data_IF_149805374378
#
_entry.id   IF_149805374378
#
_cell.length_a   1.000
_cell.length_b   1.000
_cell.length_c   1.000
_cell.angle_alpha   90.00
_cell.angle_beta   90.00
_cell.angle_gamma   90.00
#
_symmetry.space_group_name_H-M   'P 1'
#
loop_
_entity.id
_entity.type
_entity.pdbx_description
1 polymer ?
#
# COMPACT_ATOMS: atom_id res chain seq x y z
N UNK A 1 10.26 0.30 -6.53
CA UNK A 1 9.05 1.47 -5.99
C UNK A 1 8.43 1.65 -7.52
N UNK A 2 7.44 0.84 -7.37
CA UNK A 2 6.22 0.57 -8.71
C UNK A 2 5.29 2.00 -8.77
N UNK A 3 5.13 2.39 -7.23
CA UNK A 3 3.98 3.53 -6.88
C UNK A 3 4.59 4.01 -6.36
N UNK A 4 5.83 4.64 -6.27
CA UNK A 4 6.22 6.20 -5.26
C UNK A 4 5.67 6.08 -4.34
N UNK A 5 5.32 5.04 -3.25
CA UNK A 5 5.50 5.45 -2.20
C UNK A 5 6.12 4.41 -0.77
N UNK A 6 6.28 4.60 0.71
CA UNK A 6 6.73 3.83 0.71
C UNK A 6 6.40 3.08 2.00
N UNK A 7 5.46 2.14 2.21
CA UNK A 7 4.97 1.56 3.87
C UNK A 7 5.80 0.07 3.78
N UNK A 8 5.51 -0.29 5.23
CA UNK A 8 6.08 -1.12 6.14
C UNK A 8 5.30 -2.57 6.08
N UNK A 9 5.30 -3.34 5.33
CA UNK A 9 5.01 -4.69 5.65
C UNK A 9 5.39 -4.65 7.59
N UNK A 10 4.63 -5.13 8.45
CA UNK A 10 4.20 -5.39 9.43
C UNK A 10 4.72 -6.61 10.30
N UNK A 11 5.32 -7.12 11.43
CA UNK A 11 5.74 -8.06 11.75
C UNK A 11 4.33 -8.94 12.07
N UNK A 12 4.41 -10.40 11.97
CA UNK A 12 3.17 -10.67 13.08
C UNK A 12 1.70 -10.97 12.15
N UNK A 13 2.02 -10.47 10.69
CA UNK A 13 0.25 -10.39 9.85
C UNK A 13 0.68 -9.90 8.43
N UNK A 14 -0.15 -10.16 7.44
CA UNK A 14 -0.51 -9.55 6.44
C UNK A 14 -0.97 -8.07 6.72
N UNK A 15 0.07 -7.14 6.99
CA UNK A 15 -0.46 -5.93 7.56
C UNK A 15 0.90 -5.01 6.35
N UNK A 16 0.04 -3.80 6.28
CA UNK A 16 0.79 -2.62 5.41
C UNK A 16 0.60 -1.45 6.12
N UNK A 17 1.77 -0.89 6.78
CA UNK A 17 1.90 -0.29 7.83
C UNK A 17 2.03 1.33 6.92
N UNK A 18 1.65 2.51 7.61
CA UNK A 18 2.35 3.93 7.61
C UNK A 18 2.11 4.84 8.89
N UNK A 19 3.61 5.71 8.43
CA UNK A 19 3.60 6.37 9.62
C UNK A 19 4.30 7.58 9.29
N UNK A 20 3.73 8.35 8.02
CA UNK A 20 4.82 9.74 7.44
C UNK A 20 4.67 11.04 8.31
N UNK A 21 5.31 11.98 8.20
CA UNK A 21 5.45 12.91 9.22
C UNK A 21 4.52 13.36 9.64
N UNK A 22 4.70 14.14 10.85
CA UNK A 22 3.09 15.11 11.36
C UNK A 22 3.09 16.79 10.21
N UNK A 23 4.13 16.54 9.78
CA UNK A 23 3.52 17.77 9.18
C UNK A 23 2.71 17.47 7.33
N UNK A 24 2.51 16.15 7.11
CA UNK A 24 1.84 15.44 5.75
C UNK A 24 0.47 17.06 5.70
N UNK A 25 0.38 17.26 4.64
CA UNK A 25 -1.13 17.47 3.73
C UNK A 25 -1.92 16.32 3.23
N UNK A 26 -3.05 17.22 3.39
CA UNK A 26 -4.08 15.93 2.98
C UNK A 26 -4.20 15.72 1.45
N UNK A 27 -2.91 16.62 0.55
CA UNK A 27 -3.02 16.33 -1.08
C UNK A 27 -1.91 15.54 -0.70
N UNK A 28 -0.66 15.00 0.00
CA UNK A 28 0.13 13.99 0.10
C UNK A 28 -0.76 12.42 0.73
N UNK A 29 -1.72 12.89 2.07
CA UNK A 29 -2.08 11.87 1.98
C UNK A 29 -3.09 11.15 0.70
N UNK A 30 -3.92 11.92 -0.08
CA UNK A 30 -4.27 11.44 -1.59
C UNK A 30 -3.19 10.20 -1.77
N UNK A 31 -1.92 11.27 -2.16
CA UNK A 31 -1.12 10.50 -3.20
C UNK A 31 -0.38 8.70 -2.37
N UNK A 32 -0.40 9.03 -0.80
CA UNK A 32 -0.27 7.90 -0.07
C UNK A 32 -1.66 6.78 -0.72
N UNK A 33 -2.59 6.92 -0.39
CA UNK A 33 -4.16 6.30 -0.29
C UNK A 33 -3.78 5.45 -1.88
N UNK A 34 -4.07 6.67 -2.97
CA UNK A 34 -4.18 6.03 -4.79
C UNK A 34 -3.40 5.77 -4.96
N UNK A 35 -1.58 5.37 -4.38
CA UNK A 35 -0.58 4.50 -4.53
C UNK A 35 -1.05 2.89 -3.86
N UNK A 36 -1.73 3.08 -2.64
CA UNK A 36 -2.34 1.86 -1.80
C UNK A 36 -3.40 0.86 -2.42
N UNK A 37 -4.22 1.51 -3.09
CA UNK A 37 -5.09 1.53 -3.97
C UNK A 37 -4.91 0.45 -5.00
N UNK A 38 -3.90 0.80 -5.68
CA UNK A 38 -3.12 0.16 -6.99
C UNK A 38 -2.19 -1.02 -7.07
N UNK A 39 -1.77 -0.46 -5.46
CA UNK A 39 -0.71 -1.81 -5.27
C UNK A 39 -1.52 -3.06 -4.92
N UNK A 40 -2.68 -2.72 -3.63
CA UNK A 40 -3.99 -3.98 -3.31
C UNK A 40 -4.41 -4.75 -4.32
N UNK A 41 -4.90 -3.84 -5.41
CA UNK A 41 -5.65 -4.14 -6.65
C UNK A 41 -4.69 -5.37 -7.46
N UNK A 42 -3.18 -4.56 -7.72
CA UNK A 42 -2.28 -5.50 -8.58
C UNK A 42 -1.66 -6.80 -7.68
N UNK A 43 -1.47 -6.53 -6.30
CA UNK A 43 -1.62 -7.86 -5.39
C UNK A 43 -2.93 -8.56 -5.38
N UNK A 44 -3.59 -8.33 -5.66
CA UNK A 44 -5.23 -9.17 -5.06
C UNK A 44 -5.21 -9.92 -6.47
N UNK A 45 -5.10 -9.16 -7.68
CA UNK A 45 -4.92 -10.15 -8.83
C UNK A 45 -4.28 -11.07 -9.29
N UNK A 46 -2.94 -10.47 -8.75
CA UNK A 46 -1.87 -11.77 -8.73
C UNK A 46 -2.33 -13.09 -7.96
N UNK A 47 -2.68 -12.74 -6.61
CA UNK A 47 -3.41 -13.99 -6.08
C UNK A 47 -4.18 -14.48 -6.66
N UNK A 48 -4.94 -13.75 -7.13
CA UNK A 48 -6.15 -14.65 -7.81
C UNK A 48 -5.75 -15.65 -8.85
N UNK A 49 -4.90 -15.00 -9.82
CA UNK A 49 -4.44 -15.68 -10.74
C UNK A 49 -3.62 -17.03 -10.41
N UNK A 50 -2.89 -17.18 -9.03
CA UNK A 50 -2.55 -18.33 -8.11
C UNK A 50 -3.09 -18.86 -7.90
N UNK A 51 -4.66 -18.44 -7.91
CA UNK A 51 -5.52 -19.78 -7.09
C UNK A 51 -5.35 -19.94 -5.41
N UNK A 52 -4.54 -18.38 -5.26
CA UNK A 52 -4.21 -17.87 -3.19
C UNK A 52 -5.54 -17.67 -2.90
N UNK A 53 -6.47 -16.99 -3.39
CA UNK A 53 -7.87 -16.45 -2.98
C UNK A 53 -8.84 -16.64 -4.26
#
# INVERSE_FOLDING_TARGET
FENGVIGRAMPHGDILGYAPPLIITRKEIDIIVDATVKSVDTTYRALKAEGAV
#
